data_IF_065571204169
#
_entry.id   IF_065571204169
#
_cell.length_a   1.000
_cell.length_b   1.000
_cell.length_c   1.000
_cell.angle_alpha   90.00
_cell.angle_beta   90.00
_cell.angle_gamma   90.00
#
_symmetry.space_group_name_H-M   'P 1'
#
loop_
_entity.id
_entity.type
_entity.pdbx_description
1 polymer ?
#
# COMPACT_ATOMS: atom_id res chain seq x y z
N UNK A 1 54.84 -21.03 -34.69
CA UNK A 1 54.07 -21.64 -33.22
C UNK A 1 53.04 -20.09 -32.90
N UNK A 2 52.03 -19.90 -32.71
CA UNK A 2 51.25 -19.28 -32.43
C UNK A 2 51.14 -19.33 -30.75
N UNK A 3 51.28 -17.98 -30.63
CA UNK A 3 51.11 -17.59 -28.57
C UNK A 3 49.76 -17.39 -28.27
N UNK A 4 50.16 -18.80 -27.81
CA UNK A 4 48.38 -18.40 -26.89
C UNK A 4 48.20 -17.16 -25.64
N UNK A 5 47.04 -16.66 -26.00
CA UNK A 5 47.27 -15.31 -25.45
C UNK A 5 46.42 -16.14 -23.87
N UNK A 6 47.07 -15.66 -23.15
CA UNK A 6 46.15 -15.63 -21.62
C UNK A 6 45.44 -15.88 -20.79
N UNK A 7 44.95 -16.81 -20.18
CA UNK A 7 43.30 -17.30 -20.07
C UNK A 7 42.64 -15.77 -20.27
N UNK A 8 41.42 -15.76 -20.37
CA UNK A 8 40.96 -14.13 -20.40
C UNK A 8 41.12 -13.58 -21.20
N UNK A 9 41.86 -13.18 -21.88
CA UNK A 9 42.58 -12.22 -22.92
C UNK A 9 41.64 -11.86 -24.38
N UNK A 10 40.32 -12.69 -24.25
CA UNK A 10 39.92 -12.62 -25.64
C UNK A 10 40.20 -12.34 -26.74
N UNK A 11 40.10 -12.41 -28.24
CA UNK A 11 40.53 -12.70 -29.50
C UNK A 11 39.96 -11.44 -30.19
N UNK A 12 40.58 -10.35 -30.95
CA UNK A 12 39.84 -9.40 -31.72
C UNK A 12 40.39 -9.85 -33.02
N UNK A 13 39.74 -9.94 -34.25
CA UNK A 13 39.33 -10.40 -35.48
C UNK A 13 38.50 -9.46 -36.56
N UNK A 14 38.79 -9.25 -37.19
CA UNK A 14 37.84 -8.41 -38.87
C UNK A 14 37.12 -9.61 -39.36
N UNK A 15 35.76 -9.22 -39.45
CA UNK A 15 34.95 -10.06 -40.17
C UNK A 15 34.50 -9.28 -41.06
N UNK A 16 34.36 -9.96 -42.00
CA UNK A 16 33.26 -9.13 -43.01
C UNK A 16 31.98 -10.41 -43.75
N UNK A 17 31.23 -9.18 -44.05
CA UNK A 17 29.68 -9.73 -44.64
C UNK A 17 29.09 -9.16 -45.49
N UNK A 18 28.51 -9.53 -46.55
CA UNK A 18 27.73 -8.81 -47.88
C UNK A 18 26.24 -8.96 -47.74
N UNK A 19 25.55 -8.08 -48.23
CA UNK A 19 24.52 -7.52 -47.76
C UNK A 19 24.14 -6.82 -48.72
N UNK A 20 23.14 -7.36 -49.62
CA UNK A 20 22.51 -6.32 -51.15
C UNK A 20 24.01 -5.95 -51.62
N UNK A 21 24.20 -7.19 -52.12
CA UNK A 21 25.46 -7.01 -53.12
C UNK A 21 26.67 -6.06 -52.79
N UNK A 22 26.87 -5.36 -51.66
CA UNK A 22 27.80 -4.49 -50.77
C UNK A 22 28.66 -5.48 -49.63
N UNK A 23 29.71 -5.45 -49.47
CA UNK A 23 30.71 -6.00 -48.84
C UNK A 23 30.50 -5.40 -47.46
N UNK A 24 30.15 -5.59 -46.26
CA UNK A 24 30.81 -4.71 -44.94
C UNK A 24 31.71 -5.50 -44.03
N UNK A 25 32.14 -4.36 -43.38
CA UNK A 25 33.39 -5.05 -42.49
C UNK A 25 32.88 -4.48 -40.90
N UNK A 26 32.93 -5.36 -40.20
CA UNK A 26 33.18 -5.35 -38.72
C UNK A 26 34.17 -5.76 -37.52
N UNK A 27 34.94 -5.35 -36.69
CA UNK A 27 35.38 -5.50 -35.82
C UNK A 27 34.84 -6.59 -34.40
N UNK A 28 35.21 -7.74 -34.38
CA UNK A 28 34.75 -8.54 -33.02
C UNK A 28 35.84 -9.23 -32.56
N UNK A 29 35.10 -9.12 -31.17
CA UNK A 29 36.19 -9.37 -29.88
C UNK A 29 35.46 -10.82 -29.66
N UNK A 30 35.84 -12.03 -29.53
CA UNK A 30 35.05 -13.08 -28.24
C UNK A 30 35.80 -13.17 -26.92
N UNK A 31 34.95 -13.47 -25.88
CA UNK A 31 35.97 -13.34 -24.44
C UNK A 31 34.77 -14.28 -23.66
N UNK A 32 35.15 -15.12 -22.72
CA UNK A 32 35.08 -16.36 -21.72
C UNK A 32 34.20 -14.54 -20.41
N UNK A 33 32.90 -15.28 -20.13
CA UNK A 33 32.24 -14.83 -18.97
C UNK A 33 32.16 -15.84 -17.94
N UNK A 34 32.69 -17.11 -17.75
CA UNK A 34 32.38 -17.81 -17.15
C UNK A 34 32.45 -19.47 -17.55
N UNK A 35 31.87 -19.90 -16.89
CA UNK A 35 30.96 -21.70 -17.15
C UNK A 35 29.85 -21.53 -16.63
N UNK A 36 29.31 -22.34 -17.51
CA UNK A 36 28.22 -23.02 -17.01
C UNK A 36 27.85 -23.89 -16.08
N UNK A 37 27.47 -23.22 -14.61
CA UNK A 37 27.39 -24.42 -13.53
C UNK A 37 26.51 -25.39 -13.67
N UNK A 38 25.58 -25.80 -14.47
CA UNK A 38 24.80 -27.05 -14.74
C UNK A 38 25.77 -27.72 -15.93
N UNK A 39 26.81 -27.72 -16.95
CA UNK A 39 26.97 -28.34 -17.99
C UNK A 39 28.53 -28.14 -18.21
N UNK A 40 29.23 -26.98 -17.43
CA UNK A 40 30.62 -27.25 -16.97
C UNK A 40 31.23 -26.10 -18.52
N UNK A 41 30.51 -26.34 -19.80
CA UNK A 41 30.96 -25.25 -20.74
C UNK A 41 30.74 -24.28 -20.05
N UNK A 42 32.39 -23.31 -21.03
CA UNK A 42 32.45 -22.16 -21.27
C UNK A 42 31.67 -20.96 -21.71
N UNK A 43 31.15 -20.21 -21.11
CA UNK A 43 29.99 -19.13 -21.62
C UNK A 43 30.91 -18.25 -22.30
N UNK A 44 30.79 -18.03 -23.42
CA UNK A 44 31.44 -17.29 -24.40
C UNK A 44 30.42 -16.32 -25.08
N UNK A 45 31.14 -14.91 -24.68
CA UNK A 45 30.10 -13.61 -25.06
C UNK A 45 30.92 -12.98 -26.50
N UNK A 46 30.48 -11.97 -27.27
CA UNK A 46 30.95 -11.59 -28.34
C UNK A 46 30.49 -9.60 -28.46
N UNK A 47 31.71 -9.24 -28.68
CA UNK A 47 31.93 -7.90 -28.83
C UNK A 47 31.75 -7.26 -30.07
N UNK A 48 30.87 -6.62 -30.54
CA UNK A 48 31.63 -5.78 -31.83
C UNK A 48 31.87 -4.26 -31.91
N UNK A 49 32.02 -3.71 -33.30
CA UNK A 49 32.25 -2.62 -33.59
C UNK A 49 32.79 -2.25 -34.86
N UNK A 50 32.76 -0.99 -35.33
CA UNK A 50 33.48 -0.16 -36.34
C UNK A 50 34.82 -0.19 -36.93
N UNK A 51 35.47 -0.30 -35.32
CA UNK A 51 36.91 0.33 -35.59
C UNK A 51 37.22 -1.02 -34.28
N UNK A 52 38.77 -1.45 -34.75
CA UNK A 52 39.40 -2.24 -33.77
C UNK A 52 39.69 -1.72 -32.75
N UNK A 53 40.35 0.14 -32.10
CA UNK A 53 39.96 0.36 -31.23
C UNK A 53 38.94 0.65 -30.38
N UNK A 54 37.52 1.05 -30.85
CA UNK A 54 36.27 0.99 -30.39
C UNK A 54 36.21 -0.94 -29.44
N UNK A 55 36.41 -1.70 -30.43
CA UNK A 55 36.57 -3.13 -30.17
C UNK A 55 37.01 -3.91 -28.91
N UNK A 56 38.36 -2.97 -28.60
CA UNK A 56 39.46 -2.90 -27.32
C UNK A 56 39.42 -2.12 -26.71
N UNK A 57 38.69 -1.43 -26.69
CA UNK A 57 38.03 -0.40 -25.76
C UNK A 57 36.81 -1.12 -24.53
N UNK A 58 36.05 -1.58 -25.52
CA UNK A 58 34.66 -2.51 -24.79
C UNK A 58 35.52 -3.86 -24.60
N UNK A 59 36.17 -4.19 -25.11
CA UNK A 59 36.72 -5.61 -24.41
C UNK A 59 37.71 -5.76 -23.33
N UNK A 60 38.56 -4.82 -23.03
CA UNK A 60 39.40 -4.37 -21.69
C UNK A 60 38.06 -3.87 -20.58
N UNK A 61 36.99 -2.90 -20.98
CA UNK A 61 36.32 -2.98 -20.03
C UNK A 61 35.44 -3.84 -19.03
N UNK A 62 34.89 -4.92 -20.35
CA UNK A 62 34.14 -6.44 -20.10
C UNK A 62 35.20 -7.17 -19.05
N UNK A 63 36.32 -7.09 -19.86
CA UNK A 63 37.52 -7.99 -19.45
C UNK A 63 37.99 -7.36 -17.52
N UNK A 64 37.73 -5.93 -17.00
CA UNK A 64 38.15 -5.57 -15.96
C UNK A 64 36.87 -5.54 -15.30
N UNK A 65 35.67 -5.61 -15.45
CA UNK A 65 34.29 -6.14 -15.05
C UNK A 65 34.13 -7.30 -14.61
N UNK A 66 34.86 -8.32 -15.56
CA UNK A 66 34.62 -9.95 -14.98
C UNK A 66 35.57 -10.39 -13.58
N UNK A 67 36.77 -9.67 -13.94
CA UNK A 67 37.82 -10.04 -12.78
C UNK A 67 37.40 -9.18 -11.29
N UNK A 68 36.46 -8.00 -11.62
CA UNK A 68 36.36 -7.62 -10.32
C UNK A 68 34.92 -7.94 -10.21
N UNK A 69 34.45 -9.02 -10.60
CA UNK A 69 33.25 -9.80 -10.39
C UNK A 69 31.90 -8.47 -10.51
N UNK A 70 32.08 -7.62 -11.29
CA UNK A 70 31.00 -6.82 -11.28
C UNK A 70 30.69 -6.48 -12.66
N UNK A 71 30.82 -7.85 -13.59
CA UNK A 71 30.25 -7.84 -14.87
C UNK A 71 28.51 -8.39 -15.02
N UNK A 72 28.36 -7.45 -15.66
CA UNK A 72 26.58 -7.74 -16.54
C UNK A 72 26.51 -8.09 -17.69
N UNK A 73 25.85 -9.18 -18.11
CA UNK A 73 25.80 -9.35 -19.38
C UNK A 73 24.84 -8.53 -20.10
N UNK A 74 25.38 -8.34 -21.28
CA UNK A 74 24.18 -7.39 -21.84
C UNK A 74 22.81 -7.83 -21.97
N UNK A 75 22.01 -7.32 -21.63
CA UNK A 75 20.39 -7.95 -21.92
C UNK A 75 19.26 -7.27 -22.61
N UNK A 76 18.75 -7.64 -23.69
CA UNK A 76 17.10 -7.15 -24.21
C UNK A 76 16.32 -6.87 -23.37
N UNK A 77 16.40 -7.05 -22.05
CA UNK A 77 15.19 -7.20 -21.67
C UNK A 77 14.73 -5.59 -21.02
N UNK A 78 13.64 -5.16 -21.38
CA UNK A 78 13.26 -4.16 -21.38
C UNK A 78 12.91 -3.89 -19.39
N UNK A 79 12.25 -2.87 -19.32
CA UNK A 79 11.57 -2.31 -17.77
C UNK A 79 10.30 -3.11 -17.75
N UNK A 80 9.40 -2.93 -18.87
CA UNK A 80 8.22 -3.30 -18.57
C UNK A 80 8.08 -5.10 -18.48
N UNK A 81 9.18 -5.60 -19.41
CA UNK A 81 9.26 -7.63 -19.27
C UNK A 81 9.79 -7.55 -17.75
N UNK A 82 11.04 -7.17 -17.21
CA UNK A 82 11.84 -7.08 -15.89
C UNK A 82 10.32 -6.84 -14.81
N UNK A 83 9.24 -5.79 -15.25
CA UNK A 83 7.83 -5.26 -13.86
C UNK A 83 7.11 -6.55 -14.45
N UNK A 84 7.21 -7.19 -15.23
CA UNK A 84 5.92 -8.41 -15.66
C UNK A 84 6.83 -9.68 -14.48
N UNK A 85 7.71 -9.81 -14.85
CA UNK A 85 8.49 -10.78 -14.09
C UNK A 85 8.78 -10.57 -12.39
N UNK A 86 8.74 -9.59 -12.34
CA UNK A 86 9.03 -9.22 -10.83
C UNK A 86 7.38 -9.13 -9.64
N UNK A 87 6.20 -8.90 -10.39
CA UNK A 87 5.22 -8.57 -10.16
C UNK A 87 4.02 -10.28 -10.14
N UNK A 88 5.23 -11.07 -11.28
CA UNK A 88 4.78 -12.56 -10.85
C UNK A 88 5.21 -13.05 -9.95
N UNK A 89 6.24 -13.18 -10.10
CA UNK A 89 7.54 -14.05 -9.07
C UNK A 89 7.70 -13.67 -7.71
N UNK A 90 8.29 -12.69 -7.74
CA UNK A 90 8.56 -11.99 -6.47
C UNK A 90 7.93 -11.33 -5.28
N UNK A 91 6.31 -11.38 -5.66
CA UNK A 91 5.51 -10.62 -4.59
C UNK A 91 4.87 -11.70 -4.22
N UNK A 92 5.09 -13.45 -3.47
CA UNK A 92 5.00 -14.23 -2.94
C UNK A 92 4.32 -14.10 -1.29
N UNK A 93 5.69 -12.81 -0.71
CA UNK A 93 4.94 -12.49 0.59
C UNK A 93 4.05 -11.22 0.86
N UNK A 94 3.62 -10.46 -0.73
CA UNK A 94 2.74 -9.36 -0.35
C UNK A 94 1.19 -9.81 -0.28
N UNK A 95 0.54 -9.81 0.63
CA UNK A 95 -0.98 -9.56 0.59
C UNK A 95 -1.74 -9.12 -1.02
N UNK A 96 -2.71 -10.10 -1.02
CA UNK A 96 -3.20 -10.07 -2.43
C UNK A 96 -3.77 -8.49 -2.99
N UNK A 97 -4.29 -7.87 -2.04
CA UNK A 97 -4.78 -6.66 -2.68
C UNK A 97 -4.11 -5.83 -2.71
N UNK A 98 -2.30 -5.59 -2.23
CA UNK A 98 -0.96 -4.98 -2.69
C UNK A 98 -0.87 -5.05 -3.85
N UNK A 99 -0.51 -6.75 -3.93
CA UNK A 99 -0.26 -7.02 -5.16
C UNK A 99 -1.18 -6.37 -6.54
N UNK A 100 -2.43 -6.32 -6.42
CA UNK A 100 -3.18 -5.92 -7.45
C UNK A 100 -3.10 -4.37 -7.17
N UNK A 101 -2.82 -3.68 -6.40
CA UNK A 101 -2.72 -2.75 -6.13
C UNK A 101 -1.03 -1.91 -7.09
N UNK A 102 -0.18 -2.56 -7.09
CA UNK A 102 0.97 -2.61 -7.60
C UNK A 102 0.85 -2.99 -8.88
N UNK A 103 0.22 -4.02 -9.43
CA UNK A 103 -0.20 -4.65 -10.89
C UNK A 103 -1.19 -3.31 -11.42
N UNK A 104 -1.86 -2.84 -11.01
CA UNK A 104 -2.25 -1.43 -11.08
C UNK A 104 -1.71 -0.03 -11.27
N UNK A 105 -0.71 0.28 -10.61
CA UNK A 105 0.33 1.18 -10.91
C UNK A 105 1.32 1.19 -11.84
N UNK A 106 1.83 0.04 -11.98
CA UNK A 106 2.64 -0.81 -13.14
C UNK A 106 1.80 -0.81 -14.50
N UNK A 107 0.74 -1.25 -15.14
CA UNK A 107 -0.37 -1.01 -15.99
C UNK A 107 -0.56 0.52 -16.19
N UNK A 108 -0.79 1.18 -15.42
CA UNK A 108 -0.88 2.81 -15.48
C UNK A 108 -0.22 3.95 -15.73
N UNK A 109 0.78 3.73 -14.92
CA UNK A 109 2.03 4.62 -14.86
C UNK A 109 3.23 3.89 -15.25
N UNK A 110 3.59 3.11 -15.02
CA UNK A 110 5.19 2.34 -14.89
C UNK A 110 5.48 2.03 -16.53
N UNK A 111 4.41 1.33 -17.17
CA UNK A 111 4.79 0.52 -18.26
C UNK A 111 4.82 1.45 -19.85
N UNK A 112 3.23 2.53 -19.72
CA UNK A 112 3.31 3.37 -20.35
C UNK A 112 4.94 4.40 -20.83
N UNK A 113 5.02 4.80 -20.00
CA UNK A 113 6.53 5.65 -19.93
C UNK A 113 7.51 5.12 -19.98
N UNK A 114 7.47 3.99 -19.27
CA UNK A 114 9.19 3.67 -18.84
C UNK A 114 9.32 1.59 -19.95
N UNK A 115 8.39 1.39 -19.81
CA UNK A 115 8.61 -0.05 -20.22
C UNK A 115 9.03 -0.24 -21.39
N UNK A 116 9.32 0.69 -22.08
CA UNK A 116 10.02 0.09 -23.41
C UNK A 116 11.50 0.63 -23.56
N UNK A 117 11.83 0.91 -22.29
CA UNK A 117 13.11 1.54 -22.35
C UNK A 117 14.01 -0.18 -21.50
N UNK A 118 15.25 0.19 -22.06
CA UNK A 118 16.10 -1.56 -21.68
C UNK A 118 16.89 -1.20 -20.46
N UNK A 119 15.82 -2.55 -19.69
CA UNK A 119 16.77 -2.22 -18.10
C UNK A 119 18.08 -1.36 -17.90
N UNK A 120 19.02 -1.72 -18.93
CA UNK A 120 20.57 -1.56 -18.59
C UNK A 120 20.58 0.27 -18.75
N UNK A 121 19.53 0.68 -19.48
CA UNK A 121 19.78 2.03 -20.14
C UNK A 121 18.44 2.95 -19.31
N UNK A 122 18.16 2.51 -18.60
CA UNK A 122 17.45 2.90 -17.49
C UNK A 122 18.14 4.04 -16.06
N UNK A 123 18.16 5.45 -16.33
CA UNK A 123 19.45 5.83 -15.72
C UNK A 123 18.28 7.20 -14.68
N UNK A 124 18.90 7.59 -13.91
CA UNK A 124 18.11 8.48 -12.76
C UNK A 124 17.65 9.51 -13.64
N UNK A 125 18.20 10.42 -14.72
CA UNK A 125 17.43 11.67 -15.36
C UNK A 125 16.09 11.05 -15.49
N UNK A 126 15.73 10.06 -16.70
CA UNK A 126 14.63 9.72 -17.03
C UNK A 126 13.78 9.44 -16.11
N UNK A 127 14.49 8.96 -14.81
CA UNK A 127 13.20 8.21 -14.07
C UNK A 127 12.84 10.01 -13.46
N UNK A 128 13.66 10.50 -12.76
CA UNK A 128 13.05 12.07 -12.16
C UNK A 128 12.45 12.73 -13.19
N UNK A 129 12.52 13.02 -14.81
CA UNK A 129 11.90 12.91 -15.78
C UNK A 129 10.30 12.78 -15.79
N UNK A 130 10.20 11.64 -15.72
CA UNK A 130 9.21 10.88 -15.61
C UNK A 130 8.49 11.23 -13.93
N UNK A 131 8.91 11.36 -13.15
CA UNK A 131 8.22 11.81 -11.84
C UNK A 131 7.58 13.27 -11.95
N UNK A 132 8.42 14.33 -12.51
CA UNK A 132 8.18 15.24 -12.61
C UNK A 132 7.23 15.52 -13.70
N UNK A 133 7.06 14.70 -15.13
CA UNK A 133 5.28 15.10 -15.51
C UNK A 133 4.50 14.16 -15.17
N UNK A 134 4.75 13.25 -14.17
CA UNK A 134 3.43 13.02 -13.45
C UNK A 134 2.76 13.71 -12.34
N UNK A 135 3.50 14.61 -11.62
CA UNK A 135 3.38 16.04 -10.77
C UNK A 135 2.78 17.18 -11.47
N UNK A 136 3.16 17.42 -13.26
CA UNK A 136 2.71 18.64 -14.04
C UNK A 136 1.29 18.42 -14.01
N UNK A 137 0.64 19.49 -14.51
CA UNK A 137 -0.83 19.88 -15.05
C UNK A 137 -0.72 19.52 -16.73
N UNK A 138 -1.63 19.06 -16.99
CA UNK A 138 -1.99 18.78 -18.39
C UNK A 138 -3.19 19.10 -18.69
N UNK A 139 -3.74 19.42 -19.97
CA UNK A 139 -5.08 19.84 -20.35
C UNK A 139 -6.22 18.93 -20.25
N UNK A 140 -5.81 17.44 -20.31
CA UNK A 140 -7.10 16.46 -19.78
C UNK A 140 -6.59 15.78 -18.58
N UNK A 141 -5.76 16.08 -17.79
CA UNK A 141 -5.65 14.72 -17.08
C UNK A 141 -4.88 15.80 -15.68
N UNK A 142 -5.63 15.77 -13.79
CA UNK A 142 -5.55 16.11 -13.49
C UNK A 142 -3.95 15.65 -12.78
N UNK A 143 -2.90 16.44 -12.40
CA UNK A 143 -2.11 16.19 -11.40
C UNK A 143 -2.16 14.97 -10.48
N UNK A 144 -1.03 13.96 -10.22
CA UNK A 144 -0.93 13.28 -9.53
C UNK A 144 -0.13 13.79 -8.40
N UNK A 145 -1.10 13.43 -7.13
CA UNK A 145 -0.79 13.70 -5.63
C UNK A 145 0.97 13.19 -5.48
N UNK A 146 1.70 14.01 -4.86
CA UNK A 146 2.79 13.65 -4.19
C UNK A 146 3.34 12.18 -3.49
N UNK A 147 1.86 12.24 -2.65
CA UNK A 147 1.72 10.69 -1.76
C UNK A 147 1.68 9.56 -3.10
N UNK A 148 0.93 9.50 -3.62
CA UNK A 148 0.62 8.54 -5.26
C UNK A 148 1.95 8.47 -6.08
N UNK A 149 2.80 9.61 -6.37
CA UNK A 149 3.92 9.66 -7.14
C UNK A 149 5.17 9.00 -5.87
N UNK A 150 4.78 9.00 -4.77
CA UNK A 150 6.02 8.30 -3.89
C UNK A 150 5.46 6.69 -4.19
N UNK A 151 4.42 6.20 -3.80
CA UNK A 151 4.05 5.07 -4.48
C UNK A 151 4.74 4.49 -5.11
N UNK A 152 4.46 5.07 -6.86
CA UNK A 152 4.65 4.42 -7.84
C UNK A 152 6.43 4.58 -7.29
N UNK A 153 7.10 5.43 -7.40
CA UNK A 153 8.43 5.54 -6.63
C UNK A 153 8.61 4.21 -6.07
N UNK A 154 8.15 3.49 -5.19
CA UNK A 154 8.53 2.72 -4.10
C UNK A 154 8.20 1.59 -4.83
N UNK A 155 7.37 1.36 -5.37
CA UNK A 155 6.99 0.28 -6.48
C UNK A 155 8.47 0.31 -7.44
N UNK A 156 8.84 0.88 -8.00
CA UNK A 156 10.06 0.85 -9.06
C UNK A 156 11.01 0.65 -8.31
N UNK A 157 11.03 1.13 -7.11
CA UNK A 157 11.99 1.07 -6.55
C UNK A 157 12.67 -0.60 -5.83
N UNK A 158 11.54 -1.17 -5.16
CA UNK A 158 11.46 -2.30 -4.91
C UNK A 158 12.02 -3.03 -6.10
N UNK A 159 11.31 -2.76 -7.46
CA UNK A 159 11.35 -4.26 -8.49
C UNK A 159 12.98 -3.55 -9.15
N UNK A 160 13.38 -2.41 -8.96
CA UNK A 160 14.92 -2.31 -9.26
C UNK A 160 15.67 -3.07 -8.74
N UNK A 161 15.57 -2.75 -7.16
CA UNK A 161 16.47 -2.97 -6.10
C UNK A 161 16.56 -4.98 -6.62
N UNK A 162 15.57 -5.74 -6.58
CA UNK A 162 15.53 -6.55 -6.77
C UNK A 162 16.23 -7.12 -8.05
N UNK A 163 16.15 -6.54 -8.79
CA UNK A 163 17.31 -6.57 -10.97
C UNK A 163 18.79 -6.24 -10.29
N UNK A 164 19.08 -5.29 -9.20
CA UNK A 164 20.41 -5.24 -9.12
C UNK A 164 20.77 -6.61 -8.02
N UNK A 165 20.35 -7.18 -7.43
CA UNK A 165 20.02 -8.56 -6.44
C UNK A 165 20.30 -9.60 -7.23
N UNK A 166 19.58 -9.59 -8.71
CA UNK A 166 19.26 -10.75 -9.79
C UNK A 166 20.81 -10.79 -10.80
N UNK A 167 21.47 -9.33 -10.83
CA UNK A 167 22.59 -8.94 -11.70
C UNK A 167 22.41 -8.54 -12.46
N UNK A 168 21.00 -8.19 -12.79
CA UNK A 168 20.29 -7.35 -14.54
C UNK A 168 20.73 -6.19 -14.43
N UNK A 169 21.21 -5.41 -13.39
CA UNK A 169 21.97 -4.02 -13.75
C UNK A 169 22.74 -3.77 -12.34
N UNK A 170 23.30 -2.82 -12.18
CA UNK A 170 24.71 -2.54 -11.22
C UNK A 170 24.59 -1.75 -10.11
N UNK A 171 23.32 -1.14 -10.23
CA UNK A 171 23.44 0.06 -8.98
C UNK A 171 21.76 0.36 -9.30
N UNK A 172 20.22 0.76 -8.41
CA UNK A 172 19.28 1.14 -8.31
C UNK A 172 19.12 2.95 -8.92
N UNK A 173 18.99 2.62 -10.11
CA UNK A 173 18.55 4.57 -10.48
C UNK A 173 17.71 5.44 -9.76
N UNK A 174 16.76 4.71 -9.27
CA UNK A 174 15.93 5.23 -8.31
C UNK A 174 16.41 5.75 -7.10
N UNK A 175 17.19 5.98 -6.50
CA UNK A 175 18.09 5.95 -5.26
C UNK A 175 18.24 7.11 -4.92
N UNK A 176 18.79 7.90 -6.09
CA UNK A 176 19.25 9.01 -6.72
C UNK A 176 18.25 9.92 -6.97
N UNK A 177 17.16 9.48 -7.26
CA UNK A 177 15.75 10.55 -7.75
C UNK A 177 14.97 11.47 -6.41
N UNK A 178 15.12 12.78 -6.75
CA UNK A 178 13.91 13.95 -5.47
C UNK A 178 13.05 13.81 -5.94
N UNK A 179 11.85 13.40 -4.73
CA UNK A 179 10.41 12.89 -4.63
C UNK A 179 10.15 14.24 -4.24
N UNK A 180 8.44 14.76 -4.54
CA UNK A 180 7.55 15.94 -4.03
C UNK A 180 7.74 15.54 -3.16
N UNK A 181 7.65 17.03 -2.11
CA UNK A 181 7.30 16.97 -0.66
C UNK A 181 5.73 16.58 -0.32
N UNK A 182 5.27 15.53 0.73
CA UNK A 182 4.24 15.37 1.04
C UNK A 182 3.60 16.54 1.88
N UNK A 183 2.52 17.17 1.38
CA UNK A 183 2.31 18.54 2.41
C UNK A 183 0.94 17.75 3.35
N UNK A 184 1.05 17.00 4.43
CA UNK A 184 0.32 16.94 5.48
C UNK A 184 -0.86 17.56 5.53
N UNK A 185 -2.23 17.24 4.95
CA UNK A 185 -3.86 17.76 5.79
C UNK A 185 -3.92 17.35 6.62
N UNK A 186 -4.41 18.58 7.35
CA UNK A 186 -4.40 17.58 9.07
C UNK A 186 -5.97 17.40 9.00
N UNK A 187 -5.97 16.04 9.55
CA UNK A 187 -7.08 15.33 9.94
C UNK A 187 -7.57 16.68 10.93
N UNK A 188 -9.29 16.46 10.27
CA UNK A 188 -10.35 17.13 10.94
C UNK A 188 -11.60 16.03 11.60
N UNK A 189 -11.40 15.84 12.44
CA UNK A 189 -12.55 14.45 13.04
C UNK A 189 -14.01 15.29 13.52
N UNK A 190 -14.89 15.13 13.21
CA UNK A 190 -15.96 15.04 13.92
C UNK A 190 -15.74 16.08 15.38
N UNK A 191 -16.26 17.31 15.79
CA UNK A 191 -16.00 17.54 16.89
C UNK A 191 -17.25 17.50 17.96
N UNK A 192 -17.85 17.83 18.79
CA UNK A 192 -19.05 17.83 19.79
C UNK A 192 -19.94 18.20 18.82
N UNK A 193 -19.99 19.47 18.18
CA UNK A 193 -21.14 19.32 17.66
C UNK A 193 -21.28 19.34 16.81
N UNK A 194 -20.05 18.91 15.45
CA UNK A 194 -20.64 18.28 14.56
C UNK A 194 -21.07 16.53 14.96
N UNK A 195 -20.49 15.71 15.51
CA UNK A 195 -20.98 14.80 16.26
C UNK A 195 -22.31 14.78 16.54
N UNK A 196 -23.11 15.64 17.39
CA UNK A 196 -24.43 15.80 17.55
C UNK A 196 -25.24 15.85 16.19
N UNK A 197 -24.97 16.99 15.20
CA UNK A 197 -24.83 17.04 13.97
C UNK A 197 -25.49 15.59 13.67
N UNK A 198 -24.69 14.96 13.33
CA UNK A 198 -24.24 13.59 12.36
C UNK A 198 -25.35 12.58 13.21
N UNK A 199 -25.26 12.70 14.95
CA UNK A 199 -26.49 11.78 15.31
C UNK A 199 -27.74 11.45 15.24
N UNK A 200 -28.33 13.31 14.79
CA UNK A 200 -29.38 13.78 14.19
C UNK A 200 -29.95 13.24 13.04
N UNK A 201 -28.88 13.70 12.35
CA UNK A 201 -28.96 13.38 10.63
C UNK A 201 -28.99 12.10 10.24
N UNK A 202 -28.36 11.07 11.10
CA UNK A 202 -28.50 9.38 11.03
C UNK A 202 -29.95 8.85 11.24
N UNK A 203 -30.40 9.66 11.83
CA UNK A 203 -31.86 8.94 12.43
C UNK A 203 -33.01 8.67 11.14
N UNK A 204 -33.04 7.45 11.29
CA UNK A 204 -33.73 6.73 10.28
C UNK A 204 -33.14 6.45 8.91
N UNK A 205 -31.82 6.67 9.29
CA UNK A 205 -30.90 5.85 7.68
C UNK A 205 -31.14 4.51 8.08
N UNK A 206 -31.02 3.53 6.65
CA UNK A 206 -30.91 1.95 7.04
C UNK A 206 -29.23 2.06 7.66
N UNK A 207 -28.27 2.59 7.68
CA UNK A 207 -26.87 2.84 8.63
C UNK A 207 -26.83 3.20 9.72
N UNK A 208 -27.97 3.57 10.33
CA UNK A 208 -27.97 4.14 11.57
C UNK A 208 -27.17 3.87 12.38
N UNK A 209 -27.54 2.38 13.19
CA UNK A 209 -26.62 1.60 14.07
C UNK A 209 -25.40 1.34 13.57
N UNK A 210 -24.99 0.95 12.45
CA UNK A 210 -23.82 0.87 11.67
C UNK A 210 -23.07 1.97 12.12
N UNK A 211 -23.47 3.21 12.11
CA UNK A 211 -22.21 4.97 11.82
C UNK A 211 -22.21 5.26 13.64
N UNK A 212 -23.22 4.81 14.14
CA UNK A 212 -23.37 5.14 15.65
C UNK A 212 -22.32 3.90 16.28
N UNK A 213 -22.31 2.28 16.23
CA UNK A 213 -20.88 1.66 16.59
C UNK A 213 -20.13 1.73 16.14
N UNK A 214 -19.87 2.15 14.35
CA UNK A 214 -18.61 3.40 14.20
C UNK A 214 -17.54 4.00 14.85
N UNK A 215 -19.01 5.18 15.10
CA UNK A 215 -18.29 6.60 15.79
C UNK A 215 -17.90 5.92 17.50
N UNK A 216 -18.58 5.15 17.94
CA UNK A 216 -18.15 4.93 19.44
C UNK A 216 -17.33 3.77 19.42
N UNK A 217 -17.01 3.28 18.93
CA UNK A 217 -15.67 1.58 18.68
C UNK A 217 -14.59 1.99 17.85
N UNK A 218 -14.66 3.10 17.16
CA UNK A 218 -13.34 3.90 16.22
C UNK A 218 -12.85 2.32 15.43
N UNK A 219 -14.06 1.33 14.84
CA UNK A 219 -13.78 0.31 14.14
C UNK A 219 -13.96 0.32 12.27
N UNK A 220 -12.69 0.36 11.67
CA UNK A 220 -12.51 0.18 10.48
C UNK A 220 -13.54 0.07 9.85
N UNK A 221 -14.11 0.46 8.41
CA UNK A 221 -14.59 0.24 7.73
C UNK A 221 -15.11 -1.16 7.46
N UNK A 222 -14.22 -1.49 7.09
CA UNK A 222 -14.16 -2.94 6.23
C UNK A 222 -14.18 -4.15 7.93
N UNK A 223 -13.88 -3.71 9.30
CA UNK A 223 -13.73 -4.33 10.52
C UNK A 223 -15.26 -4.06 11.09
N UNK A 224 -15.98 -2.97 10.91
CA UNK A 224 -17.68 -3.31 11.01
C UNK A 224 -18.40 -3.63 10.02
N UNK A 225 -18.01 -3.68 8.85
CA UNK A 225 -18.75 -4.33 7.44
C UNK A 225 -18.58 -6.17 7.46
N UNK A 226 -17.45 -6.43 8.11
CA UNK A 226 -16.89 -7.89 8.75
C UNK A 226 -17.20 -8.09 10.08
N UNK A 227 -17.69 -7.53 10.69
CA UNK A 227 -18.24 -8.09 12.18
C UNK A 227 -19.36 -9.14 12.11
N UNK A 228 -18.98 -10.18 13.29
CA UNK A 228 -20.04 -11.81 12.98
C UNK A 228 -20.51 -11.37 14.78
N UNK A 229 -22.40 -12.12 14.81
CA UNK A 229 -22.38 -12.27 16.06
C UNK A 229 -21.43 -13.13 17.16
N UNK A 230 -20.54 -13.69 16.40
CA UNK A 230 -19.40 -15.19 17.34
C UNK A 230 -18.43 -14.03 17.86
N UNK A 231 -17.96 -12.58 17.67
CA UNK A 231 -17.24 -11.96 17.93
C UNK A 231 -17.80 -10.85 18.77
N UNK A 232 -19.39 -10.96 19.24
CA UNK A 232 -20.00 -10.09 19.95
C UNK A 232 -20.16 -10.88 21.24
N UNK A 233 -19.52 -10.33 22.52
CA UNK A 233 -20.17 -10.84 24.07
C UNK A 233 -20.82 -10.12 24.42
N UNK A 234 -21.77 -10.29 24.62
CA UNK A 234 -22.90 -9.62 25.65
C UNK A 234 -22.39 -9.76 27.16
N UNK A 235 -21.99 -11.17 27.34
CA UNK A 235 -21.96 -11.01 29.25
C UNK A 235 -20.94 -10.47 29.60
N UNK A 236 -19.86 -10.63 28.32
CA UNK A 236 -18.62 -9.85 29.01
C UNK A 236 -18.45 -8.50 28.38
N UNK A 237 -19.88 -7.85 27.75
CA UNK A 237 -19.48 -6.45 26.85
C UNK A 237 -18.41 -5.98 25.76
N UNK A 238 -18.03 -7.62 25.67
CA UNK A 238 -16.71 -6.94 24.43
C UNK A 238 -17.39 -7.45 22.97
N UNK A 239 -16.29 -7.06 22.15
CA UNK A 239 -16.26 -7.13 20.71
C UNK A 239 -15.12 -7.55 20.22
N UNK A 240 -14.37 -8.41 19.77
CA UNK A 240 -13.38 -9.31 18.96
C UNK A 240 -13.10 -9.15 17.76
N UNK A 241 -12.19 -8.30 17.56
CA UNK A 241 -12.25 -7.52 16.39
C UNK A 241 -10.71 -8.57 15.24
N UNK A 242 -11.67 -9.76 14.59
CA UNK A 242 -10.32 -10.27 14.19
C UNK A 242 -10.13 -10.93 12.61
N UNK A 243 -11.51 -10.05 12.19
CA UNK A 243 -11.89 -10.33 10.56
C UNK A 243 -12.26 -8.73 9.73
N UNK A 244 -12.31 -8.74 8.32
CA UNK A 244 -13.04 -7.58 7.97
C UNK A 244 -13.04 -8.20 6.59
N UNK A 245 -13.95 -7.18 5.97
CA UNK A 245 -14.84 -7.51 4.65
C UNK A 245 -14.05 -6.93 3.66
N UNK A 246 -13.49 -7.67 2.76
CA UNK A 246 -12.82 -7.47 1.38
C UNK A 246 -13.23 -7.71 0.49
N UNK A 247 -13.05 -6.78 -0.63
CA UNK A 247 -14.03 -7.17 -1.86
C UNK A 247 -12.74 -7.98 -2.87
N UNK A 248 -13.33 -8.84 -3.63
CA UNK A 248 -12.57 -10.01 -4.58
C UNK A 248 -12.31 -9.07 -5.93
N UNK A 249 -11.02 -9.12 -5.98
CA UNK A 249 -10.87 -7.92 -7.08
C UNK A 249 -11.52 -8.56 -8.45
N UNK A 250 -11.19 -10.39 -8.76
CA UNK A 250 -11.21 -10.42 -9.79
C UNK A 250 -13.02 -10.72 -9.99
N UNK A 251 -13.88 -10.25 -9.28
CA UNK A 251 -15.07 -11.13 -9.50
C UNK A 251 -15.56 -9.74 -8.90
N UNK A 252 -16.15 -8.74 -9.24
CA UNK A 252 -16.89 -7.66 -9.03
C UNK A 252 -18.33 -8.15 -8.57
N UNK A 253 -18.44 -7.36 -7.17
CA UNK A 253 -19.39 -7.51 -6.24
C UNK A 253 -19.60 -8.92 -5.31
N UNK A 254 -18.18 -9.30 -5.66
CA UNK A 254 -18.19 -10.80 -4.51
C UNK A 254 -17.35 -10.16 -3.23
N UNK A 255 -17.31 -10.52 -2.21
CA UNK A 255 -16.76 -10.12 -1.03
C UNK A 255 -16.82 -11.47 -0.33
N UNK A 256 -15.56 -11.10 1.10
CA UNK A 256 -14.82 -12.11 1.48
C UNK A 256 -14.67 -11.89 3.16
N UNK A 257 -14.53 -12.58 3.81
CA UNK A 257 -14.06 -12.15 5.59
C UNK A 257 -12.57 -12.79 5.14
N UNK A 258 -11.78 -11.43 4.90
CA UNK A 258 -9.87 -11.43 5.71
C UNK A 258 -9.85 -11.51 7.13
N UNK A 259 -8.19 -11.60 6.85
CA UNK A 259 -7.35 -11.57 8.27
C UNK A 259 -7.56 -9.88 8.34
N UNK A 260 -7.08 -9.34 9.42
CA UNK A 260 -6.85 -8.08 9.55
C UNK A 260 -5.75 -7.62 9.11
N UNK A 261 -5.65 -6.15 8.72
CA UNK A 261 -4.41 -5.68 8.47
C UNK A 261 -2.65 -6.04 8.25
N UNK A 262 -2.83 -6.25 9.89
CA UNK A 262 -1.22 -6.46 10.98
C UNK A 262 -2.05 -7.95 11.21
N UNK A 263 -2.82 -9.01 10.94
CA UNK A 263 -2.99 -10.44 11.62
C UNK A 263 -3.06 -10.46 12.90
N UNK A 264 -3.30 -9.18 13.35
CA UNK A 264 -3.29 -9.31 15.11
C UNK A 264 -4.69 -9.03 15.52
N UNK A 265 -5.58 -9.86 15.97
CA UNK A 265 -7.16 -9.65 16.73
C UNK A 265 -6.85 -8.70 17.61
N UNK A 266 -7.45 -7.83 18.11
CA UNK A 266 -8.13 -7.17 19.15
C UNK A 266 -9.62 -7.62 20.12
N UNK A 267 -9.18 -7.06 21.19
CA UNK A 267 -10.71 -6.98 21.89
C UNK A 267 -10.87 -5.66 22.24
N UNK A 268 -12.05 -5.20 22.16
CA UNK A 268 -12.70 -3.71 22.16
C UNK A 268 -13.81 -3.94 23.26
N UNK A 269 -13.58 -2.97 24.49
CA UNK A 269 -14.28 -3.05 25.38
C UNK A 269 -15.60 -1.64 25.26
N UNK A 270 -16.43 -1.78 24.45
CA UNK A 270 -17.07 -0.05 24.15
C UNK A 270 -18.20 0.25 25.33
N UNK A 271 -18.45 1.29 25.37
CA UNK A 271 -19.44 1.63 26.43
C UNK A 271 -20.60 0.84 26.32
N UNK A 272 -21.24 0.76 27.80
CA UNK A 272 -22.77 -0.46 27.68
C UNK A 272 -23.83 0.66 26.80
N UNK A 273 -24.08 1.68 26.80
CA UNK A 273 -25.24 1.87 25.61
C UNK A 273 -24.46 1.60 23.95
N UNK A 274 -23.61 1.60 23.72
CA UNK A 274 -23.01 0.59 22.70
C UNK A 274 -23.26 -0.40 22.37
N UNK A 275 -23.38 -1.24 23.46
CA UNK A 275 -24.10 -2.67 23.66
C UNK A 275 -25.15 -3.39 23.35
N UNK A 276 -26.17 -2.07 24.05
CA UNK A 276 -27.69 -1.53 23.48
C UNK A 276 -28.04 -1.53 22.08
N UNK A 277 -26.69 -0.50 21.46
CA UNK A 277 -27.60 -0.49 19.91
C UNK A 277 -27.30 -1.79 19.24
N UNK A 278 -25.94 -2.61 19.90
CA UNK A 278 -25.94 -3.85 19.02
C UNK A 278 -27.22 -5.11 19.56
N UNK A 279 -27.82 -4.84 20.88
CA UNK A 279 -29.16 -5.31 20.55
C UNK A 279 -30.34 -4.94 20.11
N UNK A 280 -29.74 -3.70 19.72
CA UNK A 280 -31.13 -3.33 19.03
C UNK A 280 -31.04 -3.84 17.38
N UNK A 281 -29.96 -3.32 16.94
CA UNK A 281 -29.18 -4.19 15.47
C UNK A 281 -29.59 -5.65 15.24
N UNK A 282 -29.38 -6.52 16.55
CA UNK A 282 -29.73 -7.83 16.39
C UNK A 282 -31.49 -8.18 16.28
N UNK A 283 -32.49 -6.86 16.80
CA UNK A 283 -33.62 -7.02 16.82
C UNK A 283 -34.35 -6.67 15.49
N UNK A 284 -33.44 -6.21 15.07
CA UNK A 284 -33.63 -4.99 13.61
C UNK A 284 -33.44 -6.73 12.75
N UNK A 285 -32.35 -7.38 12.73
CA UNK A 285 -31.72 -8.06 11.25
C UNK A 285 -32.75 -9.37 11.40
N UNK A 286 -33.41 -9.61 13.06
CA UNK A 286 -34.59 -11.00 13.18
C UNK A 286 -35.46 -10.58 12.34
N UNK A 287 -36.01 -9.09 12.37
CA UNK A 287 -37.43 -8.34 11.80
C UNK A 287 -37.00 -8.48 10.60
N UNK A 288 -35.57 -8.34 9.61
CA UNK A 288 -35.98 -8.59 8.36
C UNK A 288 -35.69 -9.97 7.74
N UNK A 289 -35.11 -11.02 9.01
CA UNK A 289 -34.75 -12.07 8.59
C UNK A 289 -36.40 -12.79 8.37
N UNK A 290 -37.46 -12.44 9.43
CA UNK A 290 -38.99 -12.56 9.07
C UNK A 290 -39.17 -12.31 7.54
N UNK A 291 -39.13 -10.91 7.52
CA UNK A 291 -39.91 -10.24 6.22
C UNK A 291 -38.90 -11.16 4.99
N UNK A 292 -37.68 -11.40 4.89
CA UNK A 292 -37.01 -11.88 3.70
C UNK A 292 -37.64 -13.45 3.59
N UNK A 293 -38.24 -14.27 4.78
CA UNK A 293 -38.77 -15.39 4.81
C UNK A 293 -37.01 -16.07 4.29
N UNK A 294 -37.65 -17.52 3.19
CA UNK A 294 -36.80 -18.25 2.45
C UNK A 294 -35.54 -17.51 1.79
N UNK A 295 -35.80 -16.17 1.10
CA UNK A 295 -34.73 -15.62 0.57
C UNK A 295 -33.77 -14.96 1.78
N UNK A 296 -33.59 -15.22 2.66
CA UNK A 296 -32.91 -14.55 3.95
C UNK A 296 -31.66 -15.64 4.16
N UNK A 297 -30.20 -15.02 3.73
CA UNK A 297 -28.76 -16.05 3.60
C UNK A 297 -27.78 -14.86 4.33
N UNK A 298 -27.61 -15.31 5.54
CA UNK A 298 -26.27 -14.97 6.20
C UNK A 298 -25.58 -15.88 6.87
N UNK A 299 -24.88 -16.65 5.50
CA UNK A 299 -23.93 -17.87 6.20
C UNK A 299 -22.61 -17.49 6.83
N UNK A 300 -21.78 -16.10 6.82
CA UNK A 300 -20.57 -15.52 7.58
C UNK A 300 -21.34 -15.11 9.32
N UNK A 301 -22.89 -15.21 9.20
CA UNK A 301 -23.32 -14.87 10.68
C UNK A 301 -22.90 -12.77 10.52
N UNK A 302 -23.33 -12.32 9.75
CA UNK A 302 -22.30 -10.83 10.56
C UNK A 302 -23.89 -9.77 11.11
N UNK A 303 -22.95 -9.38 11.33
CA UNK A 303 -23.88 -8.25 12.43
C UNK A 303 -24.97 -7.21 11.59
N UNK A 304 -24.28 -6.56 9.76
CA UNK A 304 -24.85 -5.38 9.59
C UNK A 304 -24.96 -6.22 8.23
N UNK A 305 -25.93 -6.97 7.59
CA UNK A 305 -26.36 -6.94 6.40
C UNK A 305 -27.37 -6.33 5.48
N UNK A 306 -27.24 -6.50 4.29
CA UNK A 306 -28.19 -6.21 3.95
C UNK A 306 -30.09 -6.49 4.22
N UNK A 307 -31.30 -6.57 3.71
CA UNK A 307 -32.19 -6.90 4.04
C UNK A 307 -32.38 -8.38 3.77
N UNK A 308 -31.71 -8.88 3.17
CA UNK A 308 -31.34 -10.47 2.29
C UNK A 308 -30.36 -11.10 3.31
N UNK A 309 -30.03 -10.59 3.97
CA UNK A 309 -29.08 -11.06 5.25
C UNK A 309 -27.48 -11.33 4.67
N UNK A 310 -27.47 -10.64 2.63
CA UNK A 310 -25.84 -10.84 2.67
C UNK A 310 -25.41 -9.29 3.30
N UNK A 311 -24.09 -9.40 2.32
CA UNK A 311 -22.98 -8.41 2.65
C UNK A 311 -23.13 -7.13 2.24
N UNK A 312 -23.25 -5.70 3.40
CA UNK A 312 -23.24 -4.48 2.87
C UNK A 312 -22.09 -4.34 1.53
N UNK A 313 -22.95 -3.55 0.57
CA UNK A 313 -21.88 -2.71 0.03
C UNK A 313 -21.21 -1.53 0.37
N UNK A 314 -19.78 -1.84 0.47
CA UNK A 314 -18.82 -0.95 1.12
C UNK A 314 -18.60 0.50 0.50
N UNK A 315 -19.17 0.67 -0.82
CA UNK A 315 -19.49 1.68 -1.67
C UNK A 315 -20.65 2.47 -1.21
N UNK A 316 -21.95 1.81 -0.79
CA UNK A 316 -23.45 2.32 -0.96
C UNK A 316 -23.39 3.06 0.62
N UNK A 317 -22.26 2.12 1.64
CA UNK A 317 -22.65 2.76 2.98
C UNK A 317 -21.97 4.16 2.94
N UNK A 318 -20.83 4.06 2.01
CA UNK A 318 -19.35 5.42 1.76
C UNK A 318 -20.53 6.56 1.42
N UNK A 319 -21.38 5.95 0.36
CA UNK A 319 -21.90 7.19 -0.52
C UNK A 319 -23.17 7.80 0.73
N UNK A 320 -24.05 7.05 1.63
CA UNK A 320 -24.66 7.39 2.29
C UNK A 320 -24.39 8.19 3.32
N UNK A 321 -23.02 7.88 4.21
CA UNK A 321 -22.09 8.78 4.85
C UNK A 321 -21.69 10.04 4.17
N UNK A 322 -21.32 9.89 2.92
CA UNK A 322 -20.95 11.36 2.41
C UNK A 322 -22.36 12.10 2.05
N UNK A 323 -23.67 11.99 1.44
CA UNK A 323 -24.65 12.25 2.03
C UNK A 323 -25.35 13.36 3.35
N UNK A 324 -24.93 12.73 4.43
CA UNK A 324 -25.06 13.19 5.50
C UNK A 324 -24.08 14.17 6.12
N UNK A 325 -22.69 13.88 6.14
CA UNK A 325 -21.94 14.60 6.58
C UNK A 325 -21.80 15.76 5.87
N UNK A 326 -22.17 16.20 4.03
CA UNK A 326 -22.57 17.21 3.62
C UNK A 326 -23.87 17.92 4.02
N UNK A 327 -25.03 17.05 4.39
CA UNK A 327 -25.93 17.92 4.89
C UNK A 327 -25.88 18.50 6.23
N UNK A 328 -24.50 18.31 6.70
CA UNK A 328 -24.62 19.16 8.46
C UNK A 328 -23.27 19.86 7.92
N UNK A 329 -22.64 20.37 6.85
CA UNK A 329 -21.84 21.55 6.40
C UNK A 329 -20.03 20.95 6.44
N UNK A 330 -20.33 19.12 6.66
CA UNK A 330 -18.94 19.10 6.40
C UNK A 330 -18.40 17.80 5.14
N UNK A 331 -18.88 18.26 4.02
CA UNK A 331 -18.35 17.52 3.07
C UNK A 331 -16.80 16.75 2.73
N UNK A 332 -16.06 18.01 3.15
CA UNK A 332 -14.85 17.07 3.14
C UNK A 332 -14.55 15.65 4.20
N UNK A 333 -15.62 15.33 5.12
CA UNK A 333 -15.49 14.81 5.92
C UNK A 333 -15.31 12.81 5.84
N UNK A 334 -14.79 11.99 5.72
CA UNK A 334 -14.97 10.90 5.51
C UNK A 334 -15.08 9.96 6.49
N UNK A 335 -15.25 8.88 5.46
CA UNK A 335 -15.79 7.51 6.75
C UNK A 335 -14.62 7.16 7.96
N UNK A 336 -13.73 6.97 7.51
CA UNK A 336 -12.38 6.68 8.12
C UNK A 336 -11.94 8.16 8.94
N UNK A 337 -12.87 9.38 9.28
CA UNK A 337 -12.66 9.78 10.48
C UNK A 337 -14.09 9.91 11.28
N UNK A 338 -14.11 8.97 11.64
CA UNK A 338 -15.61 8.50 12.52
C UNK A 338 -14.86 7.64 13.74
N UNK A 339 -13.53 7.15 12.79
CA UNK A 339 -12.95 6.32 13.95
C UNK A 339 -11.85 7.61 14.48
N UNK A 340 -11.64 8.61 13.49
CA UNK A 340 -10.18 9.29 14.12
C UNK A 340 -11.06 10.67 14.88
N UNK A 341 -12.56 10.72 14.81
CA UNK A 341 -13.32 11.47 16.13
C UNK A 341 -13.89 10.37 17.01
N UNK A 342 -13.73 9.40 17.26
CA UNK A 342 -13.65 8.09 18.69
C UNK A 342 -12.44 8.47 19.20
N UNK A 343 -11.19 8.69 18.70
CA UNK A 343 -10.23 8.57 19.17
C UNK A 343 -9.93 9.84 19.77
N UNK A 344 -10.30 11.12 19.07
CA UNK A 344 -10.44 12.38 19.98
C UNK A 344 -11.27 12.50 21.26
N UNK A 345 -12.54 11.55 20.78
CA UNK A 345 -13.46 11.88 21.77
C UNK A 345 -13.24 11.27 23.50
N UNK A 346 -12.08 9.68 22.56
CA UNK A 346 -11.64 8.56 23.96
C UNK A 346 -10.53 9.50 25.13
N UNK A 347 -9.82 10.21 24.54
CA UNK A 347 -8.75 11.20 24.68
C UNK A 347 -9.35 12.15 25.49
N UNK A 348 -10.39 13.07 25.36
CA UNK A 348 -11.11 13.90 25.25
C UNK A 348 -11.66 13.33 27.22
N UNK A 349 -12.17 12.58 26.94
CA UNK A 349 -12.95 11.63 28.00
C UNK A 349 -12.19 11.30 29.78
N UNK A 350 -10.74 11.13 29.19
CA UNK A 350 -9.78 10.57 30.68
C UNK A 350 -9.17 9.03 30.06
N UNK A 351 -9.17 8.82 28.68
CA UNK A 351 -8.37 7.60 28.20
C UNK A 351 -7.19 7.71 28.11
N UNK A 352 -6.19 7.19 28.41
CA UNK A 352 -4.78 7.41 28.17
C UNK A 352 -4.53 6.56 26.79
N UNK A 353 -3.35 7.12 25.94
CA UNK A 353 -3.00 7.22 24.56
C UNK A 353 -2.75 5.93 24.42
N UNK A 354 -2.51 4.60 25.16
CA UNK A 354 -1.77 3.46 25.05
C UNK A 354 -3.26 2.71 24.86
N UNK A 355 -4.29 2.66 25.76
CA UNK A 355 -5.79 2.18 25.56
C UNK A 355 -6.27 2.62 24.41
N UNK A 356 -5.99 4.17 23.80
CA UNK A 356 -6.69 4.22 22.72
C UNK A 356 -6.11 3.51 21.57
N UNK A 357 -5.06 3.29 21.78
CA UNK A 357 -3.89 2.88 20.91
C UNK A 357 -4.42 1.58 20.43
N UNK A 358 -4.84 0.53 21.82
CA UNK A 358 -4.93 -1.05 21.66
C UNK A 358 -6.17 -1.16 21.52
N UNK A 359 -7.27 0.13 21.70
CA UNK A 359 -8.62 -0.58 20.95
C UNK A 359 -9.08 -0.08 19.10
N UNK A 360 -7.86 0.98 19.22
CA UNK A 360 -7.32 1.41 17.99
C UNK A 360 -6.44 -0.09 16.73
N UNK A 361 -5.71 -0.13 17.52
CA UNK A 361 -5.08 -1.74 16.60
C UNK A 361 -4.33 -0.78 15.88
N UNK A 362 -3.21 0.68 16.41
CA UNK A 362 -2.40 0.77 15.94
C UNK A 362 -1.17 0.88 15.96
N UNK A 363 -0.35 0.62 15.21
CA UNK A 363 0.91 -0.14 15.11
C UNK A 363 2.14 0.01 16.34
N UNK A 364 2.13 1.87 15.93
CA UNK A 364 2.59 2.40 17.47
C UNK A 364 1.71 3.41 17.70
N UNK A 365 1.88 4.00 19.06
CA UNK A 365 1.55 5.22 19.92
C UNK A 365 1.80 6.51 18.80
N UNK A 366 2.93 6.59 18.44
CA UNK A 366 3.41 7.70 17.72
C UNK A 366 2.54 8.51 16.37
N UNK A 367 1.73 7.48 15.72
CA UNK A 367 0.65 7.37 14.95
C UNK A 367 -0.59 8.24 15.89
N UNK A 368 -0.97 8.14 16.65
CA UNK A 368 -2.19 8.43 17.17
C UNK A 368 -1.44 9.74 18.56
N UNK A 369 -0.20 10.20 18.57
CA UNK A 369 0.11 10.92 19.32
C UNK A 369 0.11 12.26 18.15
N UNK A 370 1.04 11.50 16.67
CA UNK A 370 1.17 12.81 15.55
C UNK A 370 -0.55 13.18 15.19
N UNK A 371 -1.32 12.28 14.81
CA UNK A 371 -2.84 12.47 14.57
C UNK A 371 -3.51 13.68 15.92
N UNK A 372 -3.39 13.72 16.86
CA UNK A 372 -4.23 13.68 18.26
C UNK A 372 -3.78 14.94 18.94
N UNK A 373 -2.25 15.22 18.66
CA UNK A 373 -1.25 16.29 19.35
C UNK A 373 -2.16 17.31 19.78
N UNK A 374 -2.98 18.27 19.06
CA UNK A 374 -3.83 19.36 19.54
C UNK A 374 -4.78 19.01 21.10
N UNK A 375 -4.74 17.78 21.30
CA UNK A 375 -5.70 17.42 22.39
C UNK A 375 -4.50 17.78 24.08
N UNK A 376 -3.20 17.89 23.85
CA UNK A 376 -2.46 18.08 24.48
C UNK A 376 -2.34 18.90 25.48
N UNK A 377 -3.03 20.22 25.71
CA UNK A 377 -3.16 20.96 26.42
C UNK A 377 -4.44 21.08 26.90
N UNK A 378 -5.39 20.55 27.06
CA UNK A 378 -6.55 19.79 27.66
C UNK A 378 -6.10 18.97 28.76
N UNK A 379 -5.17 18.09 28.17
CA UNK A 379 -4.23 16.98 28.70
C UNK A 379 -3.24 17.83 30.19
N UNK A 380 -2.70 18.27 29.75
CA UNK A 380 -2.48 19.22 30.60
C UNK A 380 -2.89 20.23 31.64
N UNK A 381 -3.51 20.31 31.64
CA UNK A 381 -4.55 21.15 32.33
C UNK A 381 -5.21 20.42 33.24
N UNK A 382 -5.77 19.27 32.42
CA UNK A 382 -6.39 17.96 33.64
C UNK A 382 -5.53 17.73 34.40
N UNK A 383 -4.15 17.10 33.93
CA UNK A 383 -3.01 16.80 34.67
C UNK A 383 -2.37 17.49 35.96
N UNK A 384 -2.55 18.90 35.80
CA UNK A 384 -2.05 20.22 36.97
C UNK A 384 -3.52 19.82 37.80
N UNK A 385 -4.43 19.83 37.53
CA UNK A 385 -5.66 19.50 38.20
C UNK A 385 -5.78 18.42 39.27
N UNK A 386 -5.54 17.73 38.38
CA UNK A 386 -4.82 15.57 39.17
C UNK A 386 -3.95 16.01 40.20
N UNK A 387 -3.11 16.46 39.46
CA UNK A 387 -1.93 16.91 40.57
C UNK A 387 -2.14 17.58 42.01
N UNK A 388 -2.53 18.69 41.83
CA UNK A 388 -2.97 19.66 42.50
C UNK A 388 -4.64 18.93 43.92
N UNK A 389 -5.19 18.22 42.95
CA UNK A 389 -6.26 16.94 44.26
C UNK A 389 -5.16 15.91 44.55
N UNK A 390 -4.40 15.64 44.20
CA UNK A 390 -3.27 14.31 44.86
C UNK A 390 -2.61 15.35 46.29
N UNK A 391 -2.25 16.48 45.48
CA UNK A 391 -1.26 17.46 46.76
C UNK A 391 -1.92 17.27 47.85
N UNK A 392 -3.32 18.35 47.82
CA UNK A 392 -4.50 17.94 48.57
C UNK A 392 -4.51 17.34 49.87
N UNK A 393 -4.92 16.05 48.79
CA UNK A 393 -5.11 15.04 49.92
C UNK A 393 -3.98 14.16 50.47
N UNK A 394 -2.59 14.42 50.22
CA UNK A 394 -1.22 14.37 50.87
C UNK A 394 -1.21 15.17 52.17
N UNK A 395 -1.68 16.83 51.79
CA UNK A 395 -1.33 17.73 52.67
C UNK A 395 -2.48 17.75 53.95
N UNK A 396 -3.75 17.12 53.42
CA UNK A 396 -4.52 16.70 54.86
C UNK A 396 -4.82 16.03 55.34
N UNK A 397 -3.60 14.80 55.57
CA UNK A 397 -3.78 13.67 56.11
C UNK A 397 -2.57 13.65 57.18
#
# INVERSE_FOLDING_TARGET
MSKRSAAGSGSIRKRTFTRKGKEYTYWEARYSVGYDPGTGKQIQKTITGKTQKEVNQKLKAATVAIDEGTYIAPSKMTVGEWLDIWSEEYLGNVKPLTVSAYKTSIKNHLKPNLGAIKLEALNTHTIQGFYNALGEEKEDEEPLSAKTIKNIHGILHRALKQAVLNGYIRYNPTEACILPRIVKKDIMPLDEADTKLFLEAIKGDPFELLFTVTLFTGLRKGEVLGLTWNCVDFLRGTILVEKQLQQEKKKKGKYYLATLKNDKPRSVTPAPWVMQILRKQKLKQAEDRIAAGAAWSNPDNLVFTNPLGGHLVPWTVSRHYKEIVASIGRPDARFHDLRHSYAVAAIRSGDDIKTVQGNLGHATASFTLDVYGHVTDQMKNASAARMEAYIKDILSA
#
